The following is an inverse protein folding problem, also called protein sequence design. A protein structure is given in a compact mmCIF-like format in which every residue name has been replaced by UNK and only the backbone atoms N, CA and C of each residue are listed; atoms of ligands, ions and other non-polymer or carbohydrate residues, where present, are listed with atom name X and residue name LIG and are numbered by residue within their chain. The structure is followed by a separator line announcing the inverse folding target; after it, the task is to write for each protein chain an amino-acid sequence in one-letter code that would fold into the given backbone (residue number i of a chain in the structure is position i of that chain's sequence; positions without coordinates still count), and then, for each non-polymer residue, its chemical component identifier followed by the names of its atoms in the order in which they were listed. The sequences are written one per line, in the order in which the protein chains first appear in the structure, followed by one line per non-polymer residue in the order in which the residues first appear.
data_IF_037622679503
#
_entry.id   IF_037622679503
#
_cell.length_a   1.000
_cell.length_b   1.000
_cell.length_c   1.000
_cell.angle_alpha   90.00
_cell.angle_beta   90.00
_cell.angle_gamma   90.00
#
_symmetry.space_group_name_H-M   'P 1'
#
loop_
_entity.id
_entity.type
_entity.pdbx_description
1 polymer ?
#
# COMPACT_ATOMS: atom_id res chain seq x y z
N UNK A 1 -0.47 -23.10 7.34
CA UNK A 1 -0.59 -21.76 6.79
C UNK A 1 -0.13 -21.25 5.62
N UNK A 2 -0.80 -21.66 4.58
CA UNK A 2 -0.11 -21.85 3.01
C UNK A 2 -0.58 -20.98 2.22
N UNK A 3 -1.34 -20.00 3.02
CA UNK A 3 -1.89 -18.96 1.93
C UNK A 3 -1.49 -17.29 2.72
N UNK A 4 -0.51 -17.52 3.19
CA UNK A 4 0.30 -15.89 3.78
C UNK A 4 1.90 -15.75 2.79
N UNK A 5 2.19 -15.07 2.86
CA UNK A 5 4.06 -14.74 2.02
C UNK A 5 4.03 -13.72 2.81
N UNK A 6 5.25 -13.89 3.63
CA UNK A 6 5.61 -12.23 4.34
C UNK A 6 6.88 -11.90 3.39
N UNK A 7 7.63 -10.74 3.29
CA UNK A 7 8.14 -10.15 2.39
C UNK A 7 8.56 -9.06 3.49
N UNK A 8 10.26 -8.99 3.43
CA UNK A 8 10.91 -7.67 3.89
C UNK A 8 10.94 -7.25 3.14
N UNK A 9 11.01 -5.61 2.57
CA UNK A 9 10.62 -5.11 1.58
C UNK A 9 10.81 -3.45 2.22
N UNK A 10 11.12 -2.52 1.83
CA UNK A 10 10.13 -1.45 1.41
C UNK A 10 9.60 -0.79 0.36
N UNK A 11 7.92 -0.72 0.74
CA UNK A 11 7.17 -0.66 -0.15
C UNK A 11 7.25 0.24 -0.91
N UNK A 12 7.90 1.55 -0.90
CA UNK A 12 8.00 2.48 -2.12
C UNK A 12 8.64 1.16 -3.31
N UNK A 13 10.28 1.14 -3.04
CA UNK A 13 10.75 0.82 -4.29
C UNK A 13 10.53 -1.00 -4.68
N UNK A 14 10.25 -1.68 -3.86
CA UNK A 14 9.79 -2.73 -3.78
C UNK A 14 8.55 -2.97 -5.23
N UNK A 15 8.66 -4.14 -5.92
CA UNK A 15 7.74 -3.79 -7.04
C UNK A 15 7.13 -5.65 -6.69
N UNK A 16 5.88 -6.20 -6.73
CA UNK A 16 5.14 -7.15 -7.18
C UNK A 16 5.17 -7.13 -8.93
N UNK A 17 4.79 -8.57 -8.82
CA UNK A 17 4.00 -8.56 -10.33
C UNK A 17 3.05 -8.01 -10.15
N UNK A 18 2.93 -7.48 -12.00
CA UNK A 18 1.55 -6.54 -11.79
C UNK A 18 0.52 -7.46 -12.18
N UNK A 19 -1.06 -6.63 -11.34
CA UNK A 19 -2.59 -7.06 -11.98
C UNK A 19 -2.37 -8.49 -11.56
N UNK A 20 -1.62 -8.74 -9.88
CA UNK A 20 -2.17 -9.82 -9.15
C UNK A 20 -3.29 -9.70 -7.71
N UNK A 21 -3.17 -8.39 -7.67
CA UNK A 21 -3.94 -8.47 -6.28
C UNK A 21 -4.93 -7.66 -6.41
N UNK A 22 -6.44 -7.68 -5.49
CA UNK A 22 -6.95 -7.42 -5.78
C UNK A 22 -8.15 -5.94 -4.52
N UNK A 23 -6.25 -6.15 -3.64
CA UNK A 23 -7.10 -5.12 -2.72
C UNK A 23 -5.45 -5.21 -1.90
N UNK A 24 -4.96 -4.13 -1.87
CA UNK A 24 -4.02 -3.57 -1.15
C UNK A 24 -4.35 -2.41 0.33
N UNK A 25 -3.97 -2.81 1.14
CA UNK A 25 -4.21 -2.26 2.69
C UNK A 25 -3.28 -1.73 3.34
N UNK A 26 -3.01 -0.68 4.10
CA UNK A 26 -1.78 0.03 4.67
C UNK A 26 -2.39 0.55 5.81
N UNK A 27 -1.96 0.26 6.78
CA UNK A 27 -2.30 0.51 8.00
C UNK A 27 -1.44 1.36 8.77
N UNK A 28 -1.59 3.23 8.59
CA UNK A 28 -0.98 4.30 9.54
C UNK A 28 0.66 4.21 8.56
N UNK A 29 0.91 3.70 7.68
CA UNK A 29 2.05 3.16 7.04
C UNK A 29 2.13 4.37 5.83
N UNK A 30 1.37 5.31 5.03
CA UNK A 30 1.35 5.74 4.35
C UNK A 30 1.75 6.97 4.20
N UNK A 31 1.97 7.59 5.50
CA UNK A 31 2.82 9.24 5.96
C UNK A 31 3.90 8.75 5.44
N UNK A 32 4.65 7.92 5.91
CA UNK A 32 6.48 7.33 5.78
C UNK A 32 6.72 6.96 4.47
N UNK A 33 6.21 7.58 3.06
CA UNK A 33 6.81 7.26 1.79
C UNK A 33 7.60 8.46 1.58
N UNK A 34 8.91 8.65 1.27
CA UNK A 34 9.72 9.62 1.23
C UNK A 34 8.97 10.76 -0.33
N UNK A 35 8.65 10.27 -1.40
CA UNK A 35 7.18 10.26 -2.41
C UNK A 35 6.65 9.65 -2.96
N UNK A 36 4.91 9.95 -2.01
CA UNK A 36 4.11 9.18 -1.84
C UNK A 36 3.29 9.27 -3.46
N UNK A 37 3.63 9.95 -4.26
CA UNK A 37 3.06 10.02 -5.61
C UNK A 37 3.28 8.94 -6.47
N UNK A 38 5.26 8.50 -6.58
CA UNK A 38 5.29 7.31 -7.49
C UNK A 38 5.57 6.36 -6.48
N UNK A 39 4.84 6.02 -5.29
CA UNK A 39 4.80 5.27 -4.44
C UNK A 39 3.21 4.74 -4.43
N UNK A 40 2.34 5.10 -4.90
CA UNK A 40 0.86 4.94 -4.76
C UNK A 40 0.76 4.50 -6.82
N UNK A 41 1.72 4.87 -7.47
CA UNK A 41 1.52 4.38 -8.61
C UNK A 41 1.82 2.97 -9.23
N UNK A 42 3.04 3.00 -8.25
CA UNK A 42 3.69 2.09 -8.29
C UNK A 42 2.72 0.41 -7.82
N UNK A 43 2.00 0.91 -6.35
CA UNK A 43 1.24 0.34 -5.71
C UNK A 43 0.35 -0.10 -6.35
N UNK A 44 -0.63 1.48 -7.14
CA UNK A 44 -1.35 0.99 -8.37
C UNK A 44 -0.78 -0.24 -9.41
N UNK A 45 -0.14 0.02 -9.79
CA UNK A 45 0.33 -1.08 -11.07
C UNK A 45 0.56 -2.70 -10.38
N UNK A 46 0.56 -2.71 -9.16
CA UNK A 46 0.56 -4.39 -8.77
C UNK A 46 -1.24 -4.79 -8.64
N UNK A 47 -1.98 -3.82 -8.61
CA UNK A 47 -3.54 -4.16 -8.59
C UNK A 47 -4.20 -4.28 -9.83
N UNK A 48 -4.74 -5.72 -9.84
CA UNK A 48 -5.48 -5.77 -10.77
C UNK A 48 -6.88 -4.67 -11.49
N UNK A 49 -6.98 -4.43 -12.63
CA UNK A 49 -8.48 -3.37 -13.09
C UNK A 49 -9.31 -3.61 -12.18
N UNK A 50 -9.46 -2.58 -11.50
CA UNK A 50 -10.84 -2.16 -10.43
C UNK A 50 -10.49 -2.80 -9.34
N UNK A 51 -9.22 -3.19 -8.66
CA UNK A 51 -8.91 -2.85 -7.75
C UNK A 51 -8.36 -1.82 -6.63
N UNK A 52 -8.57 -2.32 -5.26
CA UNK A 52 -8.68 -1.35 -4.63
C UNK A 52 -7.82 -0.71 -3.44
N UNK A 53 -7.22 0.51 -3.07
CA UNK A 53 -6.83 0.67 -1.77
C UNK A 53 -7.28 1.38 -0.85
N UNK A 54 -6.80 0.72 0.30
CA UNK A 54 -7.39 0.87 1.40
C UNK A 54 -6.57 1.85 2.28
N UNK A 55 -6.87 2.74 3.11
CA UNK A 55 -5.76 3.31 4.47
C UNK A 55 -6.99 3.54 5.38
N UNK A 56 -6.38 2.98 6.06
CA UNK A 56 -6.45 3.73 7.81
C UNK A 56 -5.44 4.85 7.89
N UNK A 57 -5.58 6.09 8.64
CA UNK A 57 -4.99 6.78 8.52
C UNK A 57 -4.69 7.39 10.02
N UNK A 58 -4.06 8.11 10.62
CA UNK A 58 -4.35 8.65 12.24
C UNK A 58 -5.31 9.95 11.67
N UNK A 59 -6.50 9.70 13.04
CA UNK A 59 -7.11 10.51 13.05
C UNK A 59 -6.34 12.02 13.98
N UNK A 60 -6.82 13.13 13.11
CA UNK A 60 -6.70 14.45 13.58
C UNK A 60 -7.56 14.91 15.01
N UNK A 61 -6.91 15.11 16.22
CA UNK A 61 -7.25 15.04 17.32
C UNK A 61 -7.60 16.46 17.16
N UNK A 62 -9.17 17.14 17.51
CA UNK A 62 -9.87 18.30 17.02
C UNK A 62 -9.16 19.71 17.91
N UNK A 63 -8.90 18.97 19.50
CA UNK A 63 -8.65 19.65 20.50
C UNK A 63 -7.86 20.41 20.74
N UNK A 64 -6.82 20.95 19.69
CA UNK A 64 -5.63 21.49 19.44
C UNK A 64 -5.44 22.38 18.41
#
# INVERSE_FOLDING_TARGET
MDYVVFHRADAQPHMFEADVFDLMISRFGVLFFDDPVPAFRKIGGVLRPGGRMVFDLPQRNPST
#
